data_IF_313747524567
#
_entry.id   IF_313747524567
#
_cell.length_a   1.000
_cell.length_b   1.000
_cell.length_c   1.000
_cell.angle_alpha   90.00
_cell.angle_beta   90.00
_cell.angle_gamma   90.00
#
_symmetry.space_group_name_H-M   'P 1'
#
loop_
_entity.id
_entity.type
_entity.pdbx_description
1 polymer ?
#
# COMPACT_ATOMS: atom_id res chain seq x y z
N UNK A 1 13.05 -13.57 -25.00
CA UNK A 1 13.41 -13.04 -23.69
C UNK A 1 11.63 -12.54 -23.44
N UNK A 2 11.37 -13.07 -22.69
CA UNK A 2 9.90 -12.98 -22.31
C UNK A 2 10.37 -11.68 -21.06
N UNK A 3 9.89 -10.83 -21.54
CA UNK A 3 9.56 -9.31 -20.50
C UNK A 3 8.18 -10.24 -19.69
N UNK A 4 8.25 -10.89 -19.03
CA UNK A 4 6.95 -10.99 -18.13
C UNK A 4 6.33 -9.57 -17.67
N UNK A 5 5.57 -9.83 -17.81
CA UNK A 5 4.00 -8.19 -17.04
C UNK A 5 4.78 -9.15 -15.59
N UNK A 6 5.31 -7.68 -15.07
CA UNK A 6 5.55 -7.83 -13.52
C UNK A 6 4.24 -6.83 -12.93
N UNK A 7 2.98 -8.01 -12.46
CA UNK A 7 1.83 -8.17 -11.73
C UNK A 7 2.21 -7.34 -10.49
N UNK A 8 1.72 -6.04 -10.13
CA UNK A 8 1.96 -5.57 -9.16
C UNK A 8 0.66 -5.74 -8.35
N UNK A 9 0.61 -5.65 -6.69
CA UNK A 9 -0.22 -6.04 -6.24
C UNK A 9 -0.17 -5.15 -4.79
N UNK A 10 -2.03 -4.45 -4.11
CA UNK A 10 -1.54 -3.47 -3.25
C UNK A 10 -2.40 -4.72 -2.23
N UNK A 11 -1.46 -4.14 -0.95
CA UNK A 11 -2.09 -4.76 0.26
C UNK A 11 -2.34 -3.58 1.12
N UNK A 12 -3.53 -4.02 1.44
CA UNK A 12 -3.89 -2.65 2.13
C UNK A 12 -4.63 -3.35 4.31
N UNK A 13 -3.43 -3.53 4.98
CA UNK A 13 -4.04 -3.88 6.49
C UNK A 13 -3.98 -2.62 7.49
N UNK A 14 -5.80 -2.76 7.60
CA UNK A 14 -6.59 -1.79 8.13
C UNK A 14 -6.77 -2.52 9.91
N UNK A 15 -6.31 -1.79 11.02
CA UNK A 15 -6.34 -2.19 12.24
C UNK A 15 -7.04 -0.87 12.97
N UNK A 16 -7.60 -0.69 14.11
CA UNK A 16 -8.20 -0.04 14.81
C UNK A 16 -6.98 1.40 15.16
N UNK A 17 -5.69 0.90 14.79
CA UNK A 17 -4.49 1.95 15.32
C UNK A 17 -3.71 2.12 14.15
N UNK A 18 -4.13 1.54 12.68
CA UNK A 18 -2.83 1.60 11.83
C UNK A 18 -3.94 1.24 10.70
N UNK A 19 -3.32 1.77 9.20
CA UNK A 19 -3.62 1.81 8.43
C UNK A 19 -2.04 1.74 7.36
N UNK A 20 -1.82 0.58 7.19
CA UNK A 20 -0.37 0.40 5.95
C UNK A 20 -1.50 -0.26 4.95
N UNK A 21 -0.74 0.85 3.57
CA UNK A 21 -0.52 0.23 2.23
C UNK A 21 0.61 -0.26 1.80
N UNK A 22 0.95 -1.39 1.16
CA UNK A 22 1.84 -2.35 0.31
C UNK A 22 1.60 -2.10 -0.86
N UNK A 23 2.55 -1.92 -1.60
CA UNK A 23 2.61 -1.79 -3.31
C UNK A 23 3.79 -3.12 -3.50
N UNK A 24 3.90 -4.24 -3.61
CA UNK A 24 4.93 -5.32 -4.15
C UNK A 24 4.56 -5.89 -5.03
N UNK A 25 4.99 -6.81 -6.16
CA UNK A 25 5.70 -7.35 -6.83
C UNK A 25 6.03 -8.90 -6.69
N UNK A 26 5.96 -10.08 -6.65
CA UNK A 26 6.27 -11.49 -6.67
C UNK A 26 7.64 -11.33 -7.48
N UNK A 27 8.81 -11.80 -6.97
CA UNK A 27 9.96 -11.61 -7.86
C UNK A 27 10.09 -13.47 -8.16
N UNK A 28 9.50 -14.65 -7.23
CA UNK A 28 9.11 -15.56 -7.77
C UNK A 28 7.93 -16.00 -6.83
N UNK A 29 7.46 -17.61 -7.20
CA UNK A 29 6.53 -18.05 -6.31
C UNK A 29 6.64 -17.92 -4.13
N UNK A 30 7.91 -17.84 -4.03
CA UNK A 30 7.77 -17.88 -2.34
C UNK A 30 8.84 -16.21 -2.10
N UNK A 31 9.01 -15.31 -3.20
CA UNK A 31 9.54 -14.22 -2.83
C UNK A 31 8.55 -13.27 -3.21
N UNK A 32 8.57 -11.86 -2.83
CA UNK A 32 7.97 -10.48 -2.75
C UNK A 32 9.04 -9.45 -2.63
N UNK A 33 8.60 -8.56 -3.48
CA UNK A 33 9.86 -7.79 -3.18
C UNK A 33 8.51 -6.36 -3.52
N UNK A 34 8.47 -5.66 -2.14
CA UNK A 34 7.77 -4.53 -1.78
C UNK A 34 8.61 -3.25 -2.52
N UNK A 35 7.56 -2.32 -3.19
CA UNK A 35 7.95 -1.34 -4.36
C UNK A 35 7.78 -0.09 -3.31
N UNK A 36 6.39 -0.02 -2.41
CA UNK A 36 6.59 1.15 -1.66
C UNK A 36 5.67 0.73 -0.37
N UNK A 37 6.22 1.41 0.31
CA UNK A 37 5.07 1.05 1.89
C UNK A 37 4.48 2.28 2.70
N UNK A 38 3.72 2.80 2.31
CA UNK A 38 3.03 3.62 3.40
C UNK A 38 2.44 3.21 4.74
N UNK A 39 2.71 3.67 5.86
CA UNK A 39 2.11 3.63 7.05
C UNK A 39 1.51 5.10 7.75
N UNK A 40 0.19 4.74 8.18
CA UNK A 40 -0.19 5.76 8.78
C UNK A 40 -0.63 5.20 10.68
N UNK A 41 0.06 5.55 11.28
CA UNK A 41 0.14 5.41 12.61
C UNK A 41 -0.73 6.65 13.33
N UNK A 42 -2.28 6.60 13.10
CA UNK A 42 -3.23 7.07 13.83
C UNK A 42 -4.13 6.82 14.95
N UNK A 43 -3.95 6.72 16.07
CA UNK A 43 -4.52 6.34 17.11
C UNK A 43 -6.09 6.56 17.25
N UNK A 44 -6.48 7.20 15.49
CA UNK A 44 -7.72 7.54 15.48
C UNK A 44 -8.85 6.34 15.17
N UNK A 45 -9.89 6.11 15.87
CA UNK A 45 -11.21 5.26 15.80
C UNK A 45 -11.63 6.04 14.44
N UNK A 46 -11.16 5.98 13.31
CA UNK A 46 -11.53 6.41 12.21
C UNK A 46 -13.10 6.36 11.58
N UNK A 47 -13.58 7.31 11.35
CA UNK A 47 -15.31 7.32 11.05
C UNK A 47 -14.41 6.38 9.32
N UNK A 48 -16.03 6.06 8.81
CA UNK A 48 -16.17 5.29 7.79
C UNK A 48 -15.31 6.68 6.53
N UNK A 49 -16.00 8.24 6.77
CA UNK A 49 -15.22 8.91 5.62
C UNK A 49 -13.88 9.16 6.08
N UNK A 50 -13.47 9.64 7.47
CA UNK A 50 -12.17 9.65 8.04
C UNK A 50 -11.08 7.96 6.85
N UNK A 51 -11.25 7.31 7.04
CA UNK A 51 -10.55 6.14 6.11
C UNK A 51 -10.25 6.21 5.04
N UNK A 52 -11.31 6.95 4.32
CA UNK A 52 -11.54 7.11 2.86
C UNK A 52 -10.20 8.06 2.94
N UNK A 53 -10.11 9.60 3.16
CA UNK A 53 -9.40 10.37 3.24
C UNK A 53 -7.80 10.08 3.91
N UNK A 54 -7.59 8.98 4.77
CA UNK A 54 -6.61 8.12 4.92
C UNK A 54 -5.85 7.25 4.19
N UNK A 55 -6.77 6.64 3.46
CA UNK A 55 -6.02 5.89 1.62
C UNK A 55 -5.78 6.91 0.96
N UNK A 56 -6.65 8.20 0.52
CA UNK A 56 -6.18 8.86 -0.27
C UNK A 56 -4.98 9.52 0.03
N UNK A 57 -4.76 10.09 1.13
CA UNK A 57 -3.42 10.49 1.45
C UNK A 57 -2.43 9.94 1.08
N UNK A 58 -2.56 8.49 1.80
CA UNK A 58 -1.74 7.23 1.48
C UNK A 58 -0.94 6.73 0.40
N UNK A 59 -2.38 6.86 -0.57
CA UNK A 59 -2.02 6.71 -2.25
C UNK A 59 -1.37 7.77 -3.03
N UNK A 60 -1.54 9.37 -2.43
CA UNK A 60 -0.96 10.39 -2.81
C UNK A 60 0.13 10.74 -2.77
N UNK A 61 0.77 9.79 -1.24
CA UNK A 61 2.08 9.93 -0.91
C UNK A 61 3.03 8.91 -1.52
N UNK A 62 2.49 7.67 -2.03
CA UNK A 62 2.96 6.63 -3.21
C UNK A 62 3.02 6.82 -4.38
N UNK A 63 2.46 7.98 -4.56
CA UNK A 63 2.03 8.56 -6.14
C UNK A 63 3.80 9.07 -6.84
N UNK A 64 3.94 10.31 -5.62
CA UNK A 64 4.98 10.98 -5.74
C UNK A 64 6.33 9.72 -5.26
N UNK A 65 6.69 8.75 -4.40
CA UNK A 65 7.32 7.66 -4.76
C UNK A 65 7.96 7.26 -5.88
N UNK A 66 6.94 7.15 -6.46
CA UNK A 66 7.12 6.52 -8.22
C UNK A 66 7.50 7.13 -9.08
N UNK A 67 7.78 8.74 -9.11
CA UNK A 67 7.72 9.47 -10.32
C UNK A 67 9.54 9.41 -10.32
#
# INVERSE_FOLDING_TARGET
MFIGQSMEFLLIDMNNTMIRLDIFYYIDRDEYKVLASVKNKKGLIVSGKEKEEVVNRAFSNLKDELV
#
